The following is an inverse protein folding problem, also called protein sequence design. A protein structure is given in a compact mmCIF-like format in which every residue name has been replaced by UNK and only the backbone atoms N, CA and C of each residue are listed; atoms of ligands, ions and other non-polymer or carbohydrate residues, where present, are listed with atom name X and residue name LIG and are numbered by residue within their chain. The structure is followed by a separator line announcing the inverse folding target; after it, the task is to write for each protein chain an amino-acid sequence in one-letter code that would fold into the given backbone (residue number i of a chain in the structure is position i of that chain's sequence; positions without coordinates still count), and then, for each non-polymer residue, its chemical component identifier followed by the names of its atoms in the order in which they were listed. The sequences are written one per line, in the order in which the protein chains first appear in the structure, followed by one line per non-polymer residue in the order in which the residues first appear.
data_IF_275988944462
#
_entry.id   IF_275988944462
#
_cell.length_a   1.000
_cell.length_b   1.000
_cell.length_c   1.000
_cell.angle_alpha   90.00
_cell.angle_beta   90.00
_cell.angle_gamma   90.00
#
_symmetry.space_group_name_H-M   'P 1'
#
loop_
_entity.id
_entity.type
_entity.pdbx_description
1 polymer ?
#
# COMPACT_ATOMS: atom_id res chain seq x y z
N UNK A 1 12.11 14.10 2.32
CA UNK A 1 11.70 13.22 3.41
C UNK A 1 11.70 11.98 3.18
N UNK A 2 12.24 10.79 4.05
CA UNK A 2 11.64 9.50 4.06
C UNK A 2 10.60 9.14 4.78
N UNK A 3 10.00 8.02 4.28
CA UNK A 3 8.34 7.57 4.69
C UNK A 3 9.06 6.37 5.32
N UNK A 4 8.03 5.89 5.95
CA UNK A 4 7.83 4.53 6.79
C UNK A 4 6.23 3.89 6.71
N UNK A 5 5.76 2.58 6.07
CA UNK A 5 5.13 2.26 6.09
C UNK A 5 4.66 1.03 6.94
N UNK A 6 4.06 1.16 7.71
CA UNK A 6 3.29 0.16 8.73
C UNK A 6 1.90 -0.04 8.15
N UNK A 7 1.67 -1.40 8.18
CA UNK A 7 0.64 -2.51 7.83
C UNK A 7 0.42 -3.42 8.38
N UNK A 8 -1.10 -3.90 8.42
CA UNK A 8 -1.33 -5.02 9.00
C UNK A 8 -2.21 -5.81 8.08
N UNK A 9 -2.99 -7.24 7.85
CA UNK A 9 -3.80 -8.05 7.18
C UNK A 9 -4.93 -8.14 8.02
N UNK A 10 -6.12 -7.51 7.72
CA UNK A 10 -7.18 -7.44 8.37
C UNK A 10 -7.37 -8.82 8.38
N UNK A 11 -8.22 -9.34 9.78
CA UNK A 11 -8.69 -10.89 9.89
C UNK A 11 -7.66 -12.00 8.89
N UNK A 12 -6.29 -11.33 8.95
CA UNK A 12 -5.17 -12.24 8.92
C UNK A 12 -5.41 -14.17 9.53
N UNK A 13 -5.50 -13.70 10.48
CA UNK A 13 -5.81 -15.22 11.96
C UNK A 13 -6.86 -16.15 11.35
N UNK A 14 -7.49 -15.92 10.34
CA UNK A 14 -8.42 -16.62 9.68
C UNK A 14 -8.31 -17.41 8.32
N UNK A 15 -7.05 -16.71 8.17
CA UNK A 15 -6.04 -17.24 7.16
C UNK A 15 -5.64 -18.75 7.33
N UNK A 16 -5.43 -19.75 6.63
CA UNK A 16 -5.14 -21.16 6.43
C UNK A 16 -3.97 -20.82 6.78
N UNK A 17 -2.42 -21.87 7.02
CA UNK A 17 -1.55 -21.53 7.28
C UNK A 17 -1.03 -21.62 5.75
N UNK A 18 -1.52 -22.24 4.76
CA UNK A 18 -0.68 -22.18 3.63
C UNK A 18 -1.31 -21.38 2.77
N UNK A 19 -2.02 -20.39 3.28
CA UNK A 19 -2.57 -19.03 2.02
C UNK A 19 -1.92 -18.19 2.62
N UNK A 20 -1.34 -17.99 3.77
CA UNK A 20 -0.59 -16.95 4.57
C UNK A 20 0.48 -17.24 3.85
N UNK A 21 1.28 -18.60 3.81
CA UNK A 21 2.56 -18.92 3.65
C UNK A 21 2.74 -18.03 1.79
N UNK A 22 1.59 -18.39 1.61
CA UNK A 22 1.55 -18.21 -0.51
C UNK A 22 1.91 -16.45 -0.28
N UNK A 23 0.67 -16.01 0.31
CA UNK A 23 0.63 -13.94 0.67
C UNK A 23 2.01 -13.89 1.22
N UNK A 24 2.99 -14.24 2.03
CA UNK A 24 3.64 -13.47 2.46
C UNK A 24 4.90 -14.02 1.13
N UNK A 25 4.58 -15.06 0.51
CA UNK A 25 5.94 -15.31 -0.90
C UNK A 25 5.78 -14.37 -2.12
N UNK A 26 4.44 -13.48 -1.80
CA UNK A 26 4.10 -12.98 -2.36
C UNK A 26 4.20 -11.35 -2.41
N UNK A 27 3.97 -11.16 -0.99
CA UNK A 27 4.89 -9.77 -0.46
C UNK A 27 5.98 -9.54 -0.79
N UNK A 28 7.42 -11.11 -0.42
CA UNK A 28 8.96 -10.83 -0.84
C UNK A 28 8.70 -10.44 -2.04
N UNK A 29 8.51 -11.34 -3.26
CA UNK A 29 8.63 -11.24 -4.62
C UNK A 29 8.24 -10.18 -4.73
N UNK A 30 7.42 -8.77 -3.97
CA UNK A 30 7.01 -7.68 -4.41
C UNK A 30 7.47 -6.64 -3.49
N UNK A 31 8.27 -6.96 -2.39
CA UNK A 31 9.56 -6.24 -2.11
C UNK A 31 10.84 -6.15 -2.50
N UNK A 32 10.94 -7.63 -2.98
CA UNK A 32 12.54 -7.55 -4.15
C UNK A 32 12.50 -6.70 -5.72
N UNK A 33 11.05 -6.81 -5.71
CA UNK A 33 11.07 -5.91 -6.69
C UNK A 33 11.33 -4.45 -6.84
N UNK A 34 10.57 -3.59 -5.28
CA UNK A 34 10.79 -2.55 -5.04
C UNK A 34 12.03 -1.97 -4.77
N UNK A 35 13.07 -2.89 -4.35
CA UNK A 35 13.99 -2.50 -3.95
C UNK A 35 15.01 -2.12 -4.57
N UNK A 36 14.84 -3.24 -6.58
CA UNK A 36 15.31 -2.73 -7.54
C UNK A 36 14.58 -1.07 -8.07
N UNK A 37 13.45 -1.01 -8.36
CA UNK A 37 12.89 0.48 -8.68
C UNK A 37 13.46 1.23 -7.63
N UNK A 38 13.30 1.49 -6.12
CA UNK A 38 13.60 2.26 -5.56
C UNK A 38 15.05 1.99 -4.44
N UNK A 39 15.44 2.71 -4.86
CA UNK A 39 17.15 2.64 -4.49
C UNK A 39 17.44 3.03 -2.84
N UNK A 40 17.17 2.19 -2.12
CA UNK A 40 17.27 1.96 -0.60
C UNK A 40 16.50 1.66 0.18
N UNK A 41 15.00 1.38 -0.68
CA UNK A 41 13.65 0.81 -0.13
C UNK A 41 14.01 -0.71 0.29
N UNK A 42 13.51 -1.04 1.28
CA UNK A 42 13.46 -2.17 1.92
C UNK A 42 12.26 -2.55 2.90
N UNK A 43 12.07 -3.63 3.22
CA UNK A 43 10.81 -3.79 3.84
C UNK A 43 11.04 -5.46 4.37
N UNK A 44 9.96 -5.65 5.75
CA UNK A 44 9.80 -6.70 6.28
C UNK A 44 8.81 -7.10 6.87
N UNK A 45 8.50 -8.48 7.19
CA UNK A 45 6.87 -8.94 7.85
C UNK A 45 7.22 -9.30 9.36
N UNK A 46 6.43 -8.42 10.14
CA UNK A 46 6.64 -8.35 11.56
C UNK A 46 5.41 -9.34 11.93
N UNK A 47 5.38 -9.74 12.77
CA UNK A 47 4.51 -10.61 13.89
C UNK A 47 3.42 -11.82 12.91
N UNK A 48 4.16 -12.44 11.59
CA UNK A 48 3.04 -12.83 11.01
C UNK A 48 2.28 -12.10 9.48
N UNK A 49 1.83 -11.11 10.13
CA UNK A 49 1.10 -10.59 9.22
C UNK A 49 1.44 -9.08 9.09
N UNK A 50 2.27 -8.20 9.72
CA UNK A 50 2.54 -6.99 9.63
C UNK A 50 3.64 -7.11 8.85
N UNK A 51 3.46 -5.88 8.06
CA UNK A 51 4.63 -5.15 7.24
C UNK A 51 4.82 -4.09 7.77
N UNK A 52 5.94 -3.59 7.76
CA UNK A 52 6.83 -2.50 7.51
C UNK A 52 7.88 -2.31 6.64
N UNK A 53 8.05 -1.12 5.94
CA UNK A 53 8.85 -0.56 4.67
C UNK A 53 9.07 0.61 5.27
N UNK A 54 10.51 0.78 5.06
CA UNK A 54 11.21 1.55 4.77
C UNK A 54 11.36 2.65 3.88
N UNK A 55 11.05 4.04 3.31
CA UNK A 55 11.16 4.32 2.03
C UNK A 55 11.80 5.96 1.87
N UNK A 56 13.07 5.13 1.27
CA UNK A 56 14.15 6.84 1.14
C UNK A 56 13.47 7.99 0.70
N UNK A 57 12.68 8.04 -0.34
CA UNK A 57 11.89 8.98 -1.11
C UNK A 57 10.98 8.30 -0.80
N UNK A 58 10.19 9.21 0.10
CA UNK A 58 8.84 9.20 1.01
C UNK A 58 7.44 9.62 0.40
N UNK A 59 7.92 10.32 -1.47
CA UNK A 59 7.05 10.05 -2.53
C UNK A 59 6.49 9.55 -2.62
N UNK A 60 7.12 8.23 -3.11
CA UNK A 60 6.69 7.01 -4.00
C UNK A 60 5.91 5.87 -2.40
N UNK A 61 5.82 6.59 -0.90
CA UNK A 61 5.38 5.67 -0.13
C UNK A 61 3.63 5.35 -0.30
N UNK A 62 2.79 6.41 -0.92
CA UNK A 62 1.47 6.14 -1.02
C UNK A 62 1.10 4.82 -2.00
N UNK A 63 2.11 5.09 -3.38
CA UNK A 63 1.97 3.86 -4.36
C UNK A 63 2.62 2.90 -3.85
N UNK A 64 3.04 2.69 -3.05
CA UNK A 64 3.77 1.13 -2.52
C UNK A 64 2.84 0.76 -1.34
N UNK A 65 2.45 1.62 -0.57
CA UNK A 65 1.25 1.16 -0.07
C UNK A 65 -0.02 1.10 -0.17
N UNK A 66 -0.56 1.01 -1.91
CA UNK A 66 -1.26 1.06 -2.33
C UNK A 66 -1.22 -0.62 -3.06
N UNK A 67 -0.42 -0.32 -3.71
CA UNK A 67 0.62 -1.85 -4.15
C UNK A 67 0.39 -3.02 -3.55
N UNK A 68 0.81 -2.67 -2.16
CA UNK A 68 0.66 -3.49 -1.14
C UNK A 68 -0.92 -4.17 -1.15
N UNK A 69 -1.62 -2.84 -0.57
CA UNK A 69 -3.06 -3.49 -0.71
C UNK A 69 -3.51 -4.08 -2.27
N UNK A 70 -2.98 -3.47 -3.10
CA UNK A 70 -4.12 -3.95 -4.12
C UNK A 70 -3.76 -5.80 -4.30
N UNK A 71 -2.31 -5.90 -3.94
CA UNK A 71 -1.67 -7.41 -3.86
C UNK A 71 -2.45 -8.27 -3.20
N UNK A 72 -2.67 -7.74 -1.91
CA UNK A 72 -3.04 -9.02 -1.01
C UNK A 72 -5.12 -8.92 -1.17
N UNK A 73 -5.52 -8.18 -1.57
CA UNK A 73 -7.05 -8.31 -2.26
C UNK A 73 -7.33 -8.89 -3.30
N UNK A 74 -6.10 -9.52 -4.05
CA UNK A 74 -6.02 -10.20 -5.35
C UNK A 74 -5.94 -11.44 -4.98
N UNK A 75 -4.74 -11.33 -4.27
CA UNK A 75 -4.27 -13.20 -3.85
C UNK A 75 -5.64 -13.66 -2.78
N UNK A 76 -6.22 -12.85 -1.55
CA UNK A 76 -6.87 -13.35 -0.88
C UNK A 76 -8.21 -13.66 -1.45
N UNK A 77 -8.74 -13.14 -2.44
CA UNK A 77 -9.93 -13.88 -3.28
C UNK A 77 -9.51 -15.05 -4.06
N UNK A 78 -8.81 -15.13 -4.30
CA UNK A 78 -8.34 -16.72 -5.35
C UNK A 78 -8.28 -18.13 -3.53
N UNK A 79 -8.38 -17.67 -2.74
CA UNK A 79 -8.43 -18.54 -0.98
C UNK A 79 -9.46 -18.87 -1.04
N UNK A 80 -9.90 -20.40 -0.96
CA UNK A 80 -11.28 -21.10 -0.65
C UNK A 80 -11.74 -20.32 0.50
N UNK A 81 -11.98 -18.95 1.00
CA UNK A 81 -12.58 -18.35 2.17
C UNK A 81 -14.61 -18.92 1.74
N UNK A 82 -14.12 -19.50 2.99
CA UNK A 82 -16.31 -19.84 2.76
C UNK A 82 -17.27 -19.12 3.14
N UNK A 83 -16.33 -17.64 3.78
CA UNK A 83 -17.33 -16.52 4.80
C UNK A 83 -16.61 -15.35 3.30
N UNK A 84 -18.07 -15.49 2.56
CA UNK A 84 -18.18 -14.36 1.50
C UNK A 84 -18.53 -12.83 2.24
N UNK A 85 -19.07 -12.64 3.71
CA UNK A 85 -19.36 -11.72 3.89
C UNK A 85 -18.25 -11.24 4.64
N UNK A 86 -16.44 -11.65 4.68
CA UNK A 86 -15.86 -10.91 5.20
C UNK A 86 -14.10 -10.91 4.46
N UNK A 87 -14.88 -8.99 3.96
CA UNK A 87 -13.46 -8.92 3.12
C UNK A 87 -12.30 -8.63 3.80
N UNK A 88 -11.06 -9.44 3.38
CA UNK A 88 -9.53 -9.02 3.46
C UNK A 88 -9.27 -8.06 2.95
N UNK A 89 -8.90 -7.09 3.71
CA UNK A 89 -8.10 -5.95 3.54
C UNK A 89 -6.71 -5.38 4.03
N UNK A 90 -6.11 -4.65 3.41
CA UNK A 90 -4.65 -4.20 4.56
C UNK A 90 -5.07 -2.77 5.32
N UNK A 91 -4.97 -2.84 6.17
CA UNK A 91 -4.87 -1.46 6.86
C UNK A 91 -3.33 -1.04 6.90
N UNK A 92 -3.15 0.32 6.65
CA UNK A 92 -2.00 0.50 6.51
C UNK A 92 -1.79 2.35 7.26
N UNK A 93 -0.60 2.70 7.95
CA UNK A 93 -0.35 4.14 7.83
C UNK A 93 0.89 4.40 7.67
N UNK A 94 1.07 5.45 6.97
CA UNK A 94 2.17 6.37 6.18
C UNK A 94 2.67 7.21 7.46
N UNK A 95 4.14 6.95 7.86
CA UNK A 95 4.75 8.41 8.86
C UNK A 95 5.58 8.83 7.62
N UNK A 96 5.79 9.93 7.71
CA UNK A 96 6.99 10.46 6.97
C UNK A 96 7.56 11.96 8.06
N UNK A 97 8.96 11.55 7.40
CA UNK A 97 10.45 12.65 8.54
C UNK A 97 11.41 13.35 7.76
N UNK A 98 11.80 14.35 8.13
CA UNK A 98 12.85 14.15 7.45
C UNK A 98 14.33 13.36 7.58
N UNK A 99 14.38 13.06 8.95
CA UNK A 99 15.84 12.23 9.75
C UNK A 99 14.97 10.94 10.08
N UNK A 100 15.42 9.34 9.52
CA UNK A 100 15.15 8.10 10.32
C UNK A 100 16.39 7.55 9.92
N UNK A 101 16.63 6.85 10.95
CA UNK A 101 17.69 5.40 10.73
C UNK A 101 17.08 3.99 9.84
N UNK A 102 17.67 3.54 9.39
CA UNK A 102 17.43 2.50 8.93
C UNK A 102 18.67 2.17 8.69
N UNK A 103 18.79 0.40 9.18
CA UNK A 103 19.60 -0.25 8.76
C UNK A 103 19.16 -2.05 8.21
N UNK A 104 19.42 -2.46 7.33
CA UNK A 104 19.01 -3.49 6.67
C UNK A 104 19.67 -4.77 7.70
N UNK A 105 20.72 -4.59 7.60
CA UNK A 105 22.00 -6.06 7.95
C UNK A 105 21.30 -6.06 9.46
N UNK A 106 21.35 -4.64 10.60
CA UNK A 106 20.16 -5.08 11.75
C UNK A 106 18.97 -5.20 12.00
N UNK A 107 18.19 -5.17 10.85
CA UNK A 107 17.06 -4.80 10.46
C UNK A 107 16.25 -4.05 12.12
N UNK A 108 16.75 -2.93 12.14
CA UNK A 108 16.31 -2.04 12.45
C UNK A 108 15.42 -0.77 11.34
N UNK A 109 14.81 0.03 11.84
CA UNK A 109 14.13 1.18 11.81
C UNK A 109 13.67 1.82 12.83
N UNK A 110 14.27 2.68 13.14
CA UNK A 110 13.99 4.15 14.34
C UNK A 110 13.93 5.65 13.52
N UNK A 111 13.56 5.90 14.27
CA UNK A 111 13.26 7.78 14.65
C UNK A 111 11.83 7.84 14.01
N UNK A 112 11.45 8.97 13.85
CA UNK A 112 10.11 9.89 13.79
C UNK A 112 8.97 9.14 12.99
N UNK A 113 9.03 8.99 11.47
CA UNK A 113 8.32 7.83 11.15
C UNK A 113 7.82 7.25 11.27
N UNK A 114 8.85 5.71 11.59
CA UNK A 114 8.33 4.56 12.11
C UNK A 114 7.13 4.83 13.75
N UNK A 115 7.68 6.40 14.31
CA UNK A 115 6.51 5.71 15.44
C UNK A 115 5.53 6.43 14.89
N UNK A 116 5.34 7.30 14.15
CA UNK A 116 3.80 7.96 13.45
C UNK A 116 3.14 6.88 12.61
N UNK A 117 4.06 6.16 11.98
CA UNK A 117 2.98 5.02 11.28
C UNK A 117 2.34 3.97 12.20
N UNK A 118 3.86 3.45 13.22
CA UNK A 118 3.45 2.51 13.35
C UNK A 118 2.21 2.91 14.78
N UNK A 119 1.84 4.00 15.38
CA UNK A 119 0.87 4.53 16.58
C UNK A 119 -0.45 4.84 15.80
N UNK A 120 -0.10 5.33 14.63
CA UNK A 120 -1.48 5.72 13.93
C UNK A 120 -2.20 4.29 13.24
N UNK A 121 -1.13 3.02 13.07
CA UNK A 121 -1.63 2.00 12.68
C UNK A 121 -2.23 1.32 13.78
N UNK A 122 -2.19 1.32 14.99
CA UNK A 122 -2.45 0.97 16.17
C UNK A 122 -4.19 1.30 16.49
N UNK A 123 -3.78 3.27 16.05
CA UNK A 123 -4.98 4.03 16.08
C UNK A 123 -6.29 3.41 15.33
N UNK A 124 -5.93 3.13 14.43
CA UNK A 124 -7.00 2.81 13.10
C UNK A 124 -7.44 1.11 13.48
N UNK A 125 -6.25 0.34 14.16
CA UNK A 125 -6.84 -1.05 14.49
C UNK A 125 -7.83 -1.29 15.05
N UNK A 126 -8.28 -0.69 16.12
CA UNK A 126 -9.83 -0.76 16.56
C UNK A 126 -11.19 0.33 15.88
N UNK A 127 -10.85 0.71 14.58
CA UNK A 127 -12.02 0.90 13.53
C UNK A 127 -12.60 0.24 12.68
N UNK A 128 -13.82 0.26 12.67
CA UNK A 128 -14.08 -0.64 11.17
C UNK A 128 -14.52 0.10 10.18
N UNK A 129 -14.29 1.26 10.10
CA UNK A 129 -14.35 2.23 9.09
C UNK A 129 -13.40 2.92 8.53
N UNK A 130 -12.09 2.68 8.87
CA UNK A 130 -10.69 3.49 8.75
C UNK A 130 -9.53 2.38 8.26
N UNK A 131 -9.39 2.13 7.20
CA UNK A 131 -8.04 1.45 6.77
C UNK A 131 -6.49 2.25 6.40
N UNK A 132 -6.69 3.10 6.36
CA UNK A 132 -5.84 4.03 5.94
C UNK A 132 -5.26 5.35 7.04
N UNK A 133 -3.96 6.07 7.61
CA UNK A 133 -4.00 6.93 8.58
C UNK A 133 -2.24 7.82 7.47
N UNK A 134 -2.03 8.57 7.56
CA UNK A 134 -1.17 9.70 7.23
C UNK A 134 -0.57 10.49 8.24
N UNK A 135 0.49 10.82 8.25
CA UNK A 135 1.08 11.43 9.19
C UNK A 135 2.83 12.30 8.65
N UNK A 136 2.88 13.67 8.71
CA UNK A 136 4.41 14.20 8.89
C UNK A 136 4.82 14.92 9.31
N UNK A 137 5.72 14.66 10.39
CA UNK A 137 6.27 14.81 11.56
C UNK A 137 6.39 16.38 11.35
N UNK A 138 6.28 17.39 12.37
CA UNK A 138 6.25 18.74 12.24
C UNK A 138 5.64 19.41 11.15
N UNK A 139 4.66 18.64 10.44
CA UNK A 139 3.36 18.97 9.77
C UNK A 139 2.44 19.94 10.82
N UNK A 140 1.65 20.97 10.09
CA UNK A 140 0.30 21.35 10.98
C UNK A 140 -0.90 20.34 10.96
N UNK A 141 -1.77 20.66 11.78
CA UNK A 141 -2.34 19.87 11.90
C UNK A 141 -3.57 19.50 10.69
N UNK A 142 -3.64 20.91 9.67
CA UNK A 142 -4.32 21.12 8.63
C UNK A 142 -3.67 20.59 7.28
N UNK A 143 -2.43 20.37 7.74
CA UNK A 143 -1.83 19.87 6.50
C UNK A 143 -1.94 18.36 6.40
N UNK A 144 -1.95 17.95 7.71
CA UNK A 144 -1.98 16.67 8.51
C UNK A 144 -3.13 15.63 7.86
N UNK A 145 -4.43 16.68 8.29
CA UNK A 145 -5.45 16.49 8.28
C UNK A 145 -6.29 16.60 6.53
N UNK A 146 -5.38 16.96 5.89
CA UNK A 146 -5.84 16.92 4.63
C UNK A 146 -5.10 15.88 3.73
N UNK A 147 -4.13 15.79 3.90
CA UNK A 147 -3.01 14.72 3.41
C UNK A 147 -3.86 13.05 3.97
N UNK A 148 -4.12 12.94 5.30
CA UNK A 148 -4.54 12.17 6.14
C UNK A 148 -5.98 11.60 4.80
N UNK A 149 -6.79 12.60 4.93
CA UNK A 149 -8.17 12.40 4.09
C UNK A 149 -7.89 12.35 2.71
N UNK A 150 -6.69 12.42 2.09
CA UNK A 150 -6.56 12.25 0.56
C UNK A 150 -6.10 11.21 0.48
N UNK A 151 -5.14 10.50 1.15
CA UNK A 151 -4.72 8.80 1.89
C UNK A 151 -5.47 7.82 2.19
N UNK A 152 -6.60 8.11 2.61
CA UNK A 152 -8.31 7.42 3.13
C UNK A 152 -9.19 7.66 1.98
N UNK A 153 -9.03 8.48 1.02
CA UNK A 153 -10.07 8.60 0.00
C UNK A 153 -9.42 7.30 -0.83
N UNK A 154 -8.00 7.75 -1.47
CA UNK A 154 -7.66 6.70 -2.20
C UNK A 154 -7.35 5.23 -1.69
N UNK A 155 -7.18 4.70 -0.44
CA UNK A 155 -7.12 3.68 -0.13
C UNK A 155 -9.06 2.92 0.21
N UNK A 156 -9.84 3.98 0.45
CA UNK A 156 -10.89 3.12 0.16
C UNK A 156 -12.07 2.85 -0.88
N UNK A 157 -11.41 3.65 -2.23
CA UNK A 157 -11.19 3.52 -3.76
C UNK A 157 -10.82 2.19 -4.08
N UNK A 158 -9.78 1.97 -3.71
CA UNK A 158 -8.84 0.16 -3.93
C UNK A 158 -10.27 -0.60 -2.98
N UNK A 159 -10.17 -0.50 -1.78
CA UNK A 159 -11.37 -1.25 -1.07
C UNK A 159 -12.71 -1.17 -1.63
N UNK A 160 -13.14 -0.14 -3.09
CA UNK A 160 -14.46 -0.81 -3.76
C UNK A 160 -14.12 -1.24 -4.70
N UNK A 161 -12.76 -1.51 -5.41
CA UNK A 161 -12.73 -2.18 -6.52
C UNK A 161 -12.82 -3.87 -6.32
N UNK A 162 -13.70 -3.94 -7.59
CA UNK A 162 -13.95 -5.52 -7.61
C UNK A 162 -12.24 -6.46 -7.91
N UNK A 163 -12.23 -7.54 -7.44
CA UNK A 163 -10.85 -8.35 -7.80
C UNK A 163 -10.46 -8.08 -9.14
N UNK A 164 -11.39 -7.96 -10.13
CA UNK A 164 -10.65 -7.98 -11.68
C UNK A 164 -10.28 -6.85 -11.91
N UNK A 165 -10.63 -5.75 -10.94
CA UNK A 165 -10.53 -4.16 -11.61
C UNK A 165 -9.47 -4.27 -10.64
N UNK A 166 -9.16 -4.94 -9.69
CA UNK A 166 -7.82 -4.64 -8.49
C UNK A 166 -6.35 -5.00 -9.43
N UNK A 167 -7.14 -6.76 -10.40
CA UNK A 167 -5.29 -6.93 -10.73
C UNK A 167 -5.29 -6.22 -11.92
N UNK A 168 -6.14 -5.42 -12.76
CA UNK A 168 -5.88 -4.48 -13.95
C UNK A 168 -5.16 -3.33 -12.98
N UNK A 169 -5.51 -2.60 -12.01
CA UNK A 169 -4.65 -1.47 -11.33
C UNK A 169 -3.69 -1.97 -10.68
N UNK A 170 -3.70 -2.99 -10.28
CA UNK A 170 -1.81 -3.30 -9.92
C UNK A 170 -1.90 -3.18 -11.20
N UNK A 171 -1.41 -3.80 -11.94
CA UNK A 171 0.00 -4.33 -12.90
C UNK A 171 -0.21 -2.56 -13.96
N UNK A 172 -0.98 -2.00 -14.00
CA UNK A 172 -1.10 -0.59 -14.20
C UNK A 172 0.04 0.62 -13.56
N UNK A 173 -0.28 0.43 -12.72
CA UNK A 173 0.46 1.15 -10.88
C UNK A 173 2.05 0.81 -11.18
N UNK A 174 1.88 -0.82 -11.37
CA UNK A 174 3.51 -1.22 -12.25
C UNK A 174 4.28 -1.10 -13.17
N UNK A 175 3.54 -0.44 -14.01
CA UNK A 175 3.90 0.26 -15.56
C UNK A 175 3.62 -0.71 -16.43
N UNK A 176 3.13 -1.71 -16.52
CA UNK A 176 2.70 -2.67 -17.51
C UNK A 176 1.92 -2.32 -18.79
N UNK A 177 1.89 -2.02 -20.02
CA UNK A 177 0.89 -1.92 -20.91
C UNK A 177 -0.05 -2.72 -21.16
N UNK A 178 -1.17 -2.34 -21.43
CA UNK A 178 -2.44 -3.04 -21.89
C UNK A 178 -2.19 -4.08 -22.06
N UNK A 179 -1.78 -4.42 -23.50
CA UNK A 179 -1.16 -5.58 -24.25
C UNK A 179 -0.34 -6.64 -23.15
N UNK A 180 0.45 -6.16 -22.39
CA UNK A 180 1.47 -7.27 -21.49
C UNK A 180 0.28 -7.69 -20.51
N UNK A 181 -0.65 -6.64 -19.86
CA UNK A 181 -1.97 -7.09 -18.58
C UNK A 181 -2.63 -8.15 -19.18
N UNK A 182 -2.86 -8.01 -20.81
CA UNK A 182 -3.86 -8.80 -21.21
C UNK A 182 -3.42 -10.18 -21.23
N UNK A 183 -1.89 -10.36 -21.39
CA UNK A 183 -1.08 -11.89 -21.75
C UNK A 183 -0.94 -12.34 -20.76
N UNK A 184 -0.64 -11.38 -19.84
CA UNK A 184 -0.34 -12.20 -18.01
C UNK A 184 -1.50 -12.73 -17.62
N UNK A 185 -3.18 -11.85 -17.92
CA UNK A 185 -4.23 -12.02 -16.71
C UNK A 185 -5.14 -13.13 -17.75
N UNK A 186 -4.80 -13.46 -19.04
CA UNK A 186 -5.45 -14.74 -20.33
C UNK A 186 -6.88 -13.94 -20.90
N UNK A 187 -7.05 -12.23 -20.67
CA UNK A 187 -7.81 -11.61 -21.78
C UNK A 187 -7.17 -10.53 -22.53
N UNK A 188 -8.34 -10.53 -23.18
CA UNK A 188 -8.51 -9.62 -24.66
C UNK A 188 -7.92 -7.95 -23.91
N UNK A 189 -7.40 -7.34 -24.95
CA UNK A 189 -6.77 -5.94 -24.59
C UNK A 189 -8.09 -5.21 -24.05
N UNK A 190 -9.24 -4.95 -24.70
CA UNK A 190 -10.45 -4.39 -24.63
C UNK A 190 -10.92 -4.97 -23.37
N UNK A 191 -11.07 -5.95 -23.09
CA UNK A 191 -11.46 -6.41 -21.11
C UNK A 191 -10.32 -5.40 -20.50
N UNK A 192 -9.20 -5.24 -20.64
CA UNK A 192 -7.88 -4.53 -19.39
C UNK A 192 -8.34 -3.12 -19.73
N UNK A 193 -8.74 -2.53 -20.52
CA UNK A 193 -8.98 -1.28 -20.68
C UNK A 193 -10.83 -1.19 -19.92
N UNK A 194 -11.78 -1.69 -20.47
CA UNK A 194 -12.90 -1.55 -19.87
C UNK A 194 -12.95 -2.15 -18.16
N UNK A 195 -12.38 -3.21 -17.57
CA UNK A 195 -11.41 -3.32 -16.25
C UNK A 195 -11.13 -1.72 -15.82
N UNK A 196 -10.32 -1.21 -16.20
CA UNK A 196 -9.78 0.24 -16.04
C UNK A 196 -10.69 1.35 -16.11
N UNK A 197 -11.06 1.46 -16.68
CA UNK A 197 -12.13 2.39 -16.93
C UNK A 197 -13.04 1.98 -16.10
N UNK A 198 -13.58 0.85 -15.65
CA UNK A 198 -14.85 1.18 -14.48
C UNK A 198 -13.84 1.03 -13.19
N UNK A 199 -12.66 0.56 -13.12
CA UNK A 199 -12.33 1.51 -11.86
C UNK A 199 -11.83 2.33 -12.52
N UNK A 200 -11.79 3.56 -12.68
CA UNK A 200 -11.54 4.80 -12.48
C UNK A 200 -9.89 5.19 -13.27
N UNK A 201 -9.42 4.83 -13.31
CA UNK A 201 -7.75 4.77 -13.46
C UNK A 201 -7.01 5.40 -13.89
N UNK A 202 -7.72 6.60 -14.59
CA UNK A 202 -7.40 8.12 -15.16
C UNK A 202 -7.37 8.88 -13.81
N UNK A 203 -8.61 8.82 -13.27
CA UNK A 203 -8.45 9.66 -12.11
C UNK A 203 -7.69 9.13 -10.82
N UNK A 204 -7.62 7.78 -10.61
CA UNK A 204 -6.79 6.92 -9.68
C UNK A 204 -5.41 7.58 -9.57
N UNK A 205 -5.01 7.31 -10.88
CA UNK A 205 -3.60 7.34 -11.48
C UNK A 205 -3.22 8.59 -11.08
N UNK A 206 -3.85 9.93 -11.84
CA UNK A 206 -3.19 11.52 -11.73
C UNK A 206 -3.76 11.63 -10.21
N UNK A 207 -4.35 10.99 -9.38
CA UNK A 207 -3.99 11.41 -7.84
C UNK A 207 -2.69 10.79 -7.37
N UNK A 208 -2.10 9.40 -7.30
CA UNK A 208 -1.09 8.71 -7.30
C UNK A 208 -0.45 10.05 -7.31
N UNK A 209 -0.33 10.21 -8.96
CA UNK A 209 0.76 10.78 -9.65
C UNK A 209 1.07 12.62 -9.17
N UNK A 210 0.03 12.94 -8.26
CA UNK A 210 -0.02 14.43 -7.73
C UNK A 210 0.41 14.40 -6.23
N UNK A 211 0.20 13.46 -5.62
CA UNK A 211 0.22 13.06 -4.62
C UNK A 211 2.40 12.90 -4.36
N UNK A 212 2.93 12.38 -5.61
CA UNK A 212 4.65 12.28 -5.85
C UNK A 212 5.44 13.48 -5.88
N UNK A 213 3.87 14.40 -6.52
CA UNK A 213 4.90 15.96 -7.27
C UNK A 213 4.70 16.92 -5.83
N UNK A 214 4.05 16.29 -4.42
CA UNK A 214 4.02 17.27 -3.33
C UNK A 214 5.89 17.48 -2.94
N UNK A 215 5.99 18.76 -2.65
CA UNK A 215 7.29 19.12 -1.32
C UNK A 215 7.08 18.94 -0.17
N UNK A 216 7.47 18.09 -0.16
CA UNK A 216 6.67 17.52 1.58
C UNK A 216 7.90 18.65 2.79
N UNK A 217 8.82 18.93 2.15
CA UNK A 217 9.66 19.68 3.23
C UNK A 217 9.29 21.29 3.03
N UNK A 218 8.82 21.86 1.37
CA UNK A 218 8.15 22.98 1.86
C UNK A 218 6.88 23.09 2.31
N UNK A 219 5.81 21.87 1.99
CA UNK A 219 4.79 22.41 2.88
C UNK A 219 4.89 21.74 4.51
N UNK A 220 6.04 21.40 5.12
CA UNK A 220 6.01 21.12 6.59
C UNK A 220 7.11 22.20 7.25
N UNK A 221 7.68 23.30 6.01
CA UNK A 221 8.22 24.46 7.01
C UNK A 221 7.24 25.81 7.06
#
# INVERSE_FOLDING_TARGET
MIATISADIVRSTSLIIGDLIKLRNKLRGLFDDFEKDYPGFWARIVRGDGVECFVPDGRYALRIAILIKLLVKVQVSDMDCHDHLHRYGVRFSIGMAEENYADKAEDIINGPAIFLSGRNLDEISGRDDVYAAFEVFNATDSVNGLLESYVSLLSNMVDSFSVKQAEVVFYKLLGYREVEIGERLGIYQSSVNMRARSARWGLFNSAIKDFELIDFVEICG
#
